data_IF_470804110603
#
_entry.id   IF_470804110603
#
_cell.length_a   1.000
_cell.length_b   1.000
_cell.length_c   1.000
_cell.angle_alpha   90.00
_cell.angle_beta   90.00
_cell.angle_gamma   90.00
#
_symmetry.space_group_name_H-M   'P 1'
#
loop_
_entity.id
_entity.type
_entity.pdbx_description
1 polymer ?
#
# COMPACT_ATOMS: atom_id res chain seq x y z
N UNK A 1 15.62 -10.57 -7.55
CA UNK A 1 14.40 -10.67 -6.66
C UNK A 1 14.32 -9.85 -5.53
N UNK A 2 14.66 -8.11 -5.76
CA UNK A 2 13.95 -6.89 -4.94
C UNK A 2 12.56 -6.95 -4.72
N UNK A 3 12.08 -6.77 -5.62
CA UNK A 3 10.45 -6.23 -5.65
C UNK A 3 9.24 -6.86 -5.50
N UNK A 4 9.52 -8.06 -5.89
CA UNK A 4 8.50 -8.67 -4.89
C UNK A 4 8.12 -9.07 -3.46
N UNK A 5 9.37 -8.73 -2.54
CA UNK A 5 9.13 -8.84 -1.15
C UNK A 5 8.78 -7.83 -0.59
N UNK A 6 9.14 -6.40 -1.16
CA UNK A 6 9.00 -5.12 -1.08
C UNK A 6 7.41 -4.80 -1.24
N UNK A 7 6.66 -5.36 -2.60
CA UNK A 7 5.07 -5.17 -2.86
C UNK A 7 4.57 -6.41 -1.78
N UNK A 8 4.98 -7.50 -1.26
CA UNK A 8 4.54 -8.14 0.11
C UNK A 8 4.06 -7.47 0.66
N UNK A 9 5.29 -6.72 1.42
CA UNK A 9 5.43 -6.42 3.10
C UNK A 9 4.40 -4.88 2.70
N UNK A 10 4.44 -3.93 1.63
CA UNK A 10 3.94 -3.15 1.55
C UNK A 10 2.40 -2.93 1.24
N UNK A 11 1.93 -4.31 0.75
CA UNK A 11 0.65 -5.18 0.67
C UNK A 11 -0.32 -5.57 1.85
N UNK A 12 0.81 -6.69 2.68
CA UNK A 12 0.62 -6.83 3.86
C UNK A 12 -0.02 -5.77 4.86
N UNK A 13 1.13 -4.80 5.42
CA UNK A 13 1.00 -3.69 5.96
C UNK A 13 0.01 -2.78 6.22
N UNK A 14 -0.72 -2.35 4.46
CA UNK A 14 -1.72 -2.14 4.02
C UNK A 14 -3.00 -2.84 4.16
N UNK A 15 -2.95 -3.76 3.84
CA UNK A 15 -4.00 -4.83 4.04
C UNK A 15 -4.11 -5.02 5.89
N UNK A 16 -3.16 -4.54 6.62
CA UNK A 16 -3.38 -4.67 7.92
C UNK A 16 -4.24 -3.44 8.40
N UNK A 17 -4.13 -2.59 7.84
CA UNK A 17 -5.50 -0.94 8.06
C UNK A 17 -6.47 -1.26 6.89
N UNK A 18 -6.88 -1.76 5.90
CA UNK A 18 -7.53 -1.98 4.87
C UNK A 18 -8.33 -3.34 4.99
N UNK A 19 -9.49 -2.94 5.00
CA UNK A 19 -10.60 -4.54 4.89
C UNK A 19 -10.15 -5.16 3.68
N UNK A 20 -9.96 -4.16 2.31
CA UNK A 20 -9.61 -4.63 1.00
C UNK A 20 -9.08 -4.07 0.11
N UNK A 21 -8.34 -4.75 -0.22
CA UNK A 21 -7.16 -3.98 -1.32
C UNK A 21 -8.24 -3.63 -2.78
N UNK A 22 -8.29 -2.29 -3.50
CA UNK A 22 -9.02 -2.32 -4.36
C UNK A 22 -7.88 -2.39 -5.44
N UNK A 23 -6.64 -1.48 -5.75
CA UNK A 23 -6.17 -1.13 -6.44
C UNK A 23 -4.38 -1.21 -5.84
N UNK A 24 -3.32 -1.93 -6.26
CA UNK A 24 -1.93 -1.50 -5.77
C UNK A 24 -1.03 -0.90 -7.49
N UNK A 25 -0.64 0.31 -7.14
CA UNK A 25 0.29 1.03 -8.13
C UNK A 25 1.46 1.30 -7.89
N UNK A 26 2.53 0.46 -8.06
CA UNK A 26 4.11 0.66 -7.72
C UNK A 26 4.65 1.58 -8.76
N UNK A 27 5.24 2.57 -8.46
CA UNK A 27 5.61 3.61 -9.11
C UNK A 27 7.41 3.33 -8.32
N UNK A 28 8.21 3.69 -9.33
CA UNK A 28 9.59 3.88 -9.14
C UNK A 28 9.83 4.63 -7.63
N UNK A 29 9.40 5.36 -7.05
CA UNK A 29 9.88 6.56 -5.53
C UNK A 29 8.65 5.35 -4.93
N UNK A 30 7.74 5.09 -4.88
CA UNK A 30 6.63 4.69 -3.26
C UNK A 30 5.46 3.68 -4.24
N UNK A 31 4.91 2.66 -3.13
CA UNK A 31 3.94 2.07 -3.73
C UNK A 31 2.74 2.69 -3.39
N UNK A 32 1.91 2.84 -4.15
CA UNK A 32 0.48 3.27 -3.60
C UNK A 32 -0.75 2.20 -3.41
N UNK A 33 -1.30 1.80 -2.67
CA UNK A 33 -1.97 0.99 -1.87
C UNK A 33 -3.25 1.95 -1.89
N UNK A 34 -4.44 1.16 -2.98
CA UNK A 34 -5.83 1.80 -2.73
C UNK A 34 -7.01 1.10 -2.11
N UNK A 35 -7.45 1.00 -0.78
CA UNK A 35 -8.30 0.23 -0.22
C UNK A 35 -9.14 0.74 0.35
N UNK A 36 -10.14 -0.33 0.41
CA UNK A 36 -11.39 0.32 1.63
C UNK A 36 -11.30 0.00 2.73
N UNK A 37 -11.47 0.95 3.64
CA UNK A 37 -11.53 0.58 5.51
C UNK A 37 -13.29 1.20 5.87
N UNK A 38 -13.70 0.27 6.27
CA UNK A 38 -14.94 0.32 7.30
C UNK A 38 -16.12 0.76 6.49
N UNK A 39 -15.96 0.77 4.59
CA UNK A 39 -16.94 1.28 3.85
C UNK A 39 -16.31 3.24 2.96
N UNK A 40 -15.25 3.28 3.64
CA UNK A 40 -14.69 4.23 2.62
C UNK A 40 -13.19 4.02 2.21
N UNK A 41 -13.36 4.70 1.17
CA UNK A 41 -11.73 4.65 0.08
C UNK A 41 -10.49 5.80 0.27
N UNK A 42 -9.81 4.64 1.02
CA UNK A 42 -8.48 5.57 1.63
C UNK A 42 -7.18 4.78 0.56
N UNK A 43 -6.37 5.69 0.51
CA UNK A 43 -5.26 5.71 -0.58
C UNK A 43 -4.29 5.50 0.40
N UNK A 44 -3.45 4.89 0.34
CA UNK A 44 -2.11 4.60 1.90
C UNK A 44 -1.12 4.37 0.06
N UNK A 45 0.36 5.71 0.88
CA UNK A 45 1.39 5.35 0.07
C UNK A 45 3.03 4.91 0.60
N UNK A 46 3.52 4.07 0.23
CA UNK A 46 4.77 3.13 0.76
C UNK A 46 5.98 3.57 0.54
N UNK A 47 6.70 4.27 1.25
CA UNK A 47 7.82 4.87 0.32
C UNK A 47 8.67 3.81 0.39
N UNK A 48 9.91 3.58 -0.15
CA UNK A 48 11.24 2.75 -0.03
C UNK A 48 11.63 2.99 1.31
N UNK A 49 11.50 4.15 1.46
CA UNK A 49 12.47 4.13 3.37
C UNK A 49 11.52 3.78 4.37
N UNK A 50 10.02 2.82 3.81
CA UNK A 50 9.18 2.70 5.05
C UNK A 50 8.38 3.94 5.85
N UNK A 51 8.49 4.92 5.18
CA UNK A 51 7.54 6.17 5.18
C UNK A 51 6.34 5.70 4.69
N UNK A 52 5.20 5.65 5.53
CA UNK A 52 3.86 5.70 4.61
C UNK A 52 2.50 6.67 5.27
N UNK A 53 2.12 7.15 4.27
CA UNK A 53 1.10 8.35 3.92
C UNK A 53 -0.19 7.99 3.55
N UNK A 54 -1.30 8.38 4.32
CA UNK A 54 -2.18 8.46 4.09
C UNK A 54 -2.92 9.50 3.16
N UNK A 55 -3.54 9.91 2.25
CA UNK A 55 -4.33 10.50 1.34
C UNK A 55 -5.68 10.74 1.48
#
# INVERSE_FOLDING_TARGET
MRSKERMNQVQDRALESLDYVMDCYETSEFVEVTGSMGGDVITYRVFDDGSMYVK
#
